data_IF_542457934029
#
_entry.id   IF_542457934029
#
_cell.length_a   1.000
_cell.length_b   1.000
_cell.length_c   1.000
_cell.angle_alpha   90.00
_cell.angle_beta   90.00
_cell.angle_gamma   90.00
#
_symmetry.space_group_name_H-M   'P 1'
#
loop_
_entity.id
_entity.type
_entity.pdbx_description
1 polymer ?
#
# COMPACT_ATOMS: atom_id res chain seq x y z
N UNK A 1 14.68 14.03 -6.03
CA UNK A 1 14.59 13.45 -7.22
C UNK A 1 13.72 14.38 -7.96
N UNK A 2 14.44 14.93 -8.93
CA UNK A 2 14.11 16.17 -9.99
C UNK A 2 13.01 16.16 -10.85
N UNK A 3 12.41 16.91 -11.72
CA UNK A 3 11.14 17.06 -11.85
C UNK A 3 11.01 15.84 -13.25
N UNK A 4 12.83 16.23 -14.13
CA UNK A 4 12.83 14.80 -15.15
C UNK A 4 12.78 13.75 -15.09
N UNK A 5 13.79 12.84 -13.68
CA UNK A 5 13.54 11.83 -13.49
C UNK A 5 11.94 11.25 -13.18
N UNK A 6 11.53 12.78 -12.63
CA UNK A 6 10.21 12.19 -12.30
C UNK A 6 9.33 11.78 -14.06
N UNK A 7 9.51 12.92 -14.50
CA UNK A 7 8.72 12.64 -16.42
C UNK A 7 9.29 11.38 -16.74
N UNK A 8 10.72 11.13 -17.09
CA UNK A 8 11.13 10.17 -17.48
C UNK A 8 10.96 8.40 -17.17
N UNK A 9 10.44 8.60 -15.65
CA UNK A 9 10.06 7.11 -15.24
C UNK A 9 8.12 7.07 -15.23
N UNK A 10 7.41 8.15 -15.56
CA UNK A 10 5.96 8.29 -16.02
C UNK A 10 5.95 6.92 -17.13
N UNK A 11 7.07 7.56 -18.17
CA UNK A 11 6.54 6.19 -19.06
C UNK A 11 7.20 4.94 -18.54
N UNK A 12 8.36 5.00 -17.59
CA UNK A 12 8.62 3.40 -17.52
C UNK A 12 7.72 2.48 -17.19
N UNK A 13 6.76 3.19 -16.08
CA UNK A 13 5.37 2.36 -15.82
C UNK A 13 4.51 1.99 -16.70
N UNK A 14 4.29 3.07 -17.60
CA UNK A 14 3.00 3.15 -18.66
C UNK A 14 3.34 2.03 -19.74
N UNK A 15 5.15 1.86 -20.36
CA UNK A 15 5.51 1.32 -20.75
C UNK A 15 5.57 -0.43 -20.37
N UNK A 16 6.18 -0.64 -19.27
CA UNK A 16 6.06 -1.81 -18.46
C UNK A 16 4.75 -2.58 -18.26
N UNK A 17 4.04 -2.07 -17.71
CA UNK A 17 2.71 -2.34 -17.51
C UNK A 17 2.21 -3.19 -18.82
N UNK A 18 1.82 -2.03 -20.07
CA UNK A 18 1.71 -2.49 -21.05
C UNK A 18 2.15 -3.77 -21.81
N UNK A 19 3.24 -3.52 -21.53
CA UNK A 19 3.94 -4.71 -22.27
C UNK A 19 3.90 -5.96 -21.42
N UNK A 20 3.61 -6.56 -20.30
CA UNK A 20 3.09 -7.07 -19.31
C UNK A 20 1.65 -7.81 -19.43
N UNK A 21 0.84 -6.71 -19.70
CA UNK A 21 -0.39 -6.88 -20.05
C UNK A 21 -0.61 -7.56 -21.71
N UNK A 22 0.18 -7.49 -22.71
CA UNK A 22 0.58 -7.69 -23.85
C UNK A 22 1.27 -8.94 -23.58
N UNK A 23 2.24 -9.44 -23.28
CA UNK A 23 2.71 -10.79 -23.19
C UNK A 23 2.05 -12.01 -22.75
N UNK A 24 0.53 -11.54 -21.53
CA UNK A 24 -0.14 -12.46 -21.22
C UNK A 24 -1.28 -12.27 -22.00
N UNK A 25 -1.33 -11.91 -23.49
CA UNK A 25 -2.74 -11.85 -24.29
C UNK A 25 -3.78 -11.03 -24.11
N UNK A 26 -3.66 -10.16 -22.84
CA UNK A 26 -4.86 -9.29 -21.92
C UNK A 26 -5.26 -8.28 -23.23
N UNK A 27 -6.50 -7.70 -23.03
CA UNK A 27 -7.15 -6.42 -23.35
C UNK A 27 -7.05 -5.70 -21.74
N UNK A 28 -6.98 -4.77 -22.19
CA UNK A 28 -7.23 -3.25 -21.08
C UNK A 28 -8.26 -3.46 -20.21
N UNK A 29 -9.61 -4.87 -20.84
CA UNK A 29 -10.79 -4.56 -20.43
C UNK A 29 -10.50 -5.82 -19.03
N UNK A 30 -9.29 -7.06 -20.09
CA UNK A 30 -9.41 -8.30 -19.00
C UNK A 30 -8.36 -8.04 -17.83
N UNK A 31 -7.85 -7.21 -17.76
CA UNK A 31 -6.51 -6.93 -16.78
C UNK A 31 -7.52 -5.49 -15.72
N UNK A 32 -8.42 -5.03 -15.95
CA UNK A 32 -9.24 -4.38 -15.17
C UNK A 32 -10.19 -5.27 -14.27
N UNK A 33 -10.10 -6.03 -15.21
CA UNK A 33 -11.31 -7.47 -14.31
C UNK A 33 -10.29 -8.13 -13.55
N UNK A 34 -8.88 -8.46 -14.31
CA UNK A 34 -8.38 -8.73 -13.16
C UNK A 34 -8.03 -8.34 -11.80
N UNK A 35 -8.10 -7.04 -12.27
CA UNK A 35 -7.77 -6.42 -10.84
C UNK A 35 -8.97 -6.52 -9.95
N UNK A 36 -10.28 -5.97 -10.53
CA UNK A 36 -11.42 -6.31 -9.93
C UNK A 36 -11.01 -7.64 -9.06
N UNK A 37 -10.53 -9.06 -9.50
CA UNK A 37 -10.87 -10.02 -8.49
C UNK A 37 -9.86 -10.21 -7.81
N UNK A 38 -8.45 -9.17 -7.84
CA UNK A 38 -7.54 -9.04 -6.63
C UNK A 38 -8.05 -8.27 -5.84
N UNK A 39 -8.58 -7.14 -5.99
CA UNK A 39 -9.00 -5.64 -5.55
C UNK A 39 -10.30 -5.63 -4.50
N UNK A 40 -11.01 -6.60 -5.00
CA UNK A 40 -12.64 -6.94 -4.78
C UNK A 40 -13.72 -5.42 -4.95
N UNK A 41 -12.57 -4.57 -5.93
CA UNK A 41 -13.11 -2.65 -6.22
C UNK A 41 -13.61 -3.18 -8.12
N UNK A 42 -14.75 -2.91 -8.74
CA UNK A 42 -14.77 -2.45 -10.24
C UNK A 42 -13.70 -1.74 -10.47
N UNK A 43 -12.88 -2.40 -11.30
CA UNK A 43 -11.99 -1.12 -12.52
C UNK A 43 -12.38 -1.45 -13.93
N UNK A 44 -12.34 -0.35 -14.22
CA UNK A 44 -12.24 -0.77 -16.20
C UNK A 44 -10.86 -0.03 -16.82
N UNK A 45 -11.59 -0.72 -17.85
CA UNK A 45 -10.46 -0.46 -19.24
C UNK A 45 -9.88 0.94 -19.12
N UNK A 46 -10.66 2.21 -18.72
CA UNK A 46 -10.53 3.60 -19.13
C UNK A 46 -8.79 3.64 -17.94
N UNK A 47 -9.41 2.91 -16.69
CA UNK A 47 -8.14 2.83 -15.63
C UNK A 47 -6.95 2.51 -16.36
N UNK A 48 -6.76 1.40 -16.98
CA UNK A 48 -5.59 0.78 -17.32
C UNK A 48 -5.21 1.87 -18.44
N UNK A 49 -6.16 1.83 -19.69
CA UNK A 49 -5.67 3.05 -20.79
C UNK A 49 -5.06 4.21 -20.38
N UNK A 50 -5.74 4.92 -19.28
CA UNK A 50 -4.97 6.06 -18.25
C UNK A 50 -3.70 5.73 -17.51
N UNK A 51 -3.49 4.32 -16.99
CA UNK A 51 -2.06 4.40 -17.01
C UNK A 51 -1.37 3.90 -17.84
N UNK A 52 -1.58 3.65 -18.88
CA UNK A 52 -0.66 3.26 -19.96
C UNK A 52 -0.48 4.32 -21.23
N UNK A 53 -1.47 4.55 -21.34
CA UNK A 53 -1.45 6.50 -22.45
C UNK A 53 -1.14 7.45 -22.53
N UNK A 54 -1.92 7.52 -20.90
CA UNK A 54 -2.03 9.22 -20.15
C UNK A 54 -0.90 9.74 -19.82
N UNK A 55 0.01 8.56 -18.70
CA UNK A 55 0.77 8.94 -17.75
C UNK A 55 -0.03 9.23 -16.36
N UNK A 56 -0.69 9.04 -16.15
CA UNK A 56 -1.81 8.87 -14.28
C UNK A 56 -0.55 7.64 -13.88
N UNK A 57 -0.61 7.88 -12.74
CA UNK A 57 -0.17 6.75 -11.89
C UNK A 57 -1.14 6.34 -11.24
N UNK A 58 -1.57 4.30 -10.71
CA UNK A 58 -2.41 3.97 -9.87
C UNK A 58 -2.05 3.65 -8.52
N UNK A 59 -3.12 3.94 -7.79
CA UNK A 59 -2.34 4.42 -6.44
C UNK A 59 -2.01 3.26 -5.66
N UNK A 60 -1.09 3.37 -4.80
CA UNK A 60 -0.10 2.23 -3.99
C UNK A 60 -0.94 0.72 -3.90
N UNK A 61 -1.75 0.80 -3.64
CA UNK A 61 -2.54 -0.42 -3.15
C UNK A 61 -2.46 -1.08 -5.06
N UNK A 62 -3.01 -0.42 -5.68
CA UNK A 62 -3.12 -0.71 -7.31
C UNK A 62 -1.96 -1.53 -7.93
N UNK A 63 -0.99 -0.33 -7.52
CA UNK A 63 0.46 -0.64 -7.73
C UNK A 63 0.92 -2.51 -7.34
N UNK A 64 0.50 -2.59 -6.46
CA UNK A 64 0.77 -3.66 -5.65
C UNK A 64 0.09 -5.01 -6.07
N UNK A 65 -1.16 -4.43 -6.46
CA UNK A 65 -1.97 -5.56 -7.32
C UNK A 65 -1.41 -5.95 -8.34
N UNK A 66 -1.06 -4.74 -9.13
CA UNK A 66 -0.83 -4.95 -10.56
C UNK A 66 0.84 -6.10 -10.52
N UNK A 67 1.62 -5.48 -9.60
CA UNK A 67 2.61 -6.20 -9.19
C UNK A 67 2.65 -7.71 -9.15
N UNK A 68 1.60 -8.47 -8.06
CA UNK A 68 1.16 -9.33 -7.83
C UNK A 68 0.53 -10.44 -8.79
N UNK A 69 -0.20 -9.42 -9.70
CA UNK A 69 -0.64 -10.26 -11.01
C UNK A 69 0.13 -10.92 -12.40
N UNK A 70 0.91 -9.61 -12.03
CA UNK A 70 2.20 -10.49 -13.02
C UNK A 70 3.51 -11.10 -12.57
N UNK A 71 3.70 -10.78 -11.66
CA UNK A 71 4.50 -11.71 -10.55
C UNK A 71 5.78 -11.27 -10.54
N UNK A 72 5.83 -9.82 -9.95
CA UNK A 72 6.66 -9.02 -10.61
C UNK A 72 7.01 -7.83 -9.41
N UNK A 73 8.20 -7.23 -9.19
CA UNK A 73 8.58 -6.33 -8.10
C UNK A 73 7.82 -4.85 -8.19
N UNK A 74 7.51 -4.34 -7.41
CA UNK A 74 6.98 -2.81 -7.97
C UNK A 74 8.03 -1.99 -8.50
N UNK A 75 9.55 -2.39 -8.17
CA UNK A 75 10.80 -1.47 -8.39
C UNK A 75 10.81 -1.82 -9.98
N UNK A 76 10.50 -3.25 -10.35
CA UNK A 76 10.67 -3.32 -11.76
C UNK A 76 9.43 -2.03 -12.42
N UNK A 77 8.48 -2.58 -11.47
CA UNK A 77 6.83 -1.67 -12.36
C UNK A 77 7.76 -0.27 -12.57
N UNK A 78 8.13 0.20 -11.47
CA UNK A 78 8.74 2.00 -11.53
C UNK A 78 9.51 2.36 -11.94
N UNK A 79 10.68 1.23 -12.41
CA UNK A 79 11.64 1.68 -13.09
C UNK A 79 13.09 1.91 -12.12
N UNK A 80 12.36 1.40 -11.18
CA UNK A 80 13.84 1.45 -10.05
C UNK A 80 14.92 -0.02 -10.32
N UNK A 81 14.26 -1.33 -10.72
CA UNK A 81 15.08 -2.22 -10.94
C UNK A 81 14.78 -2.58 -12.68
N UNK A 82 15.99 -2.99 -13.49
CA UNK A 82 14.89 -3.65 -14.82
C UNK A 82 15.21 -4.95 -14.95
N UNK A 83 15.13 -6.08 -13.42
CA UNK A 83 15.40 -7.18 -13.24
C UNK A 83 13.59 -7.71 -12.92
N UNK A 84 12.84 -7.82 -13.44
CA UNK A 84 10.97 -8.04 -13.26
C UNK A 84 10.87 -8.76 -11.58
N UNK A 85 12.11 -9.92 -11.40
CA UNK A 85 11.91 -10.57 -9.65
C UNK A 85 12.66 -9.86 -8.96
N UNK A 86 12.74 -9.80 -7.82
CA UNK A 86 13.87 -9.55 -6.82
C UNK A 86 14.48 -10.67 -7.41
N UNK A 87 15.68 -10.48 -7.50
CA UNK A 87 16.77 -11.82 -7.47
C UNK A 87 17.42 -12.50 -5.84
N UNK A 88 16.26 -13.46 -6.09
CA UNK A 88 16.49 -14.29 -4.52
C UNK A 88 17.17 -15.37 -5.29
N UNK A 89 18.45 -15.07 -6.02
CA UNK A 89 19.45 -16.24 -6.05
C UNK A 89 20.22 -16.56 -4.20
N UNK A 90 18.72 -16.72 -3.87
CA UNK A 90 19.34 -18.34 -2.90
C UNK A 90 18.65 -19.45 -3.15
N UNK A 91 19.94 -20.24 -3.57
CA UNK A 91 19.97 -21.76 -4.08
C UNK A 91 18.63 -22.13 -3.21
N UNK A 92 17.32 -22.69 -4.34
CA UNK A 92 16.50 -23.84 -4.06
C UNK A 92 17.04 -25.03 -3.00
N UNK A 93 16.55 -24.76 -2.03
CA UNK A 93 16.27 -25.49 -1.14
C UNK A 93 14.52 -25.74 -1.53
N UNK A 94 14.46 -27.24 -1.62
CA UNK A 94 13.07 -27.76 -1.74
C UNK A 94 12.59 -27.84 -0.67
N UNK A 95 11.54 -26.80 0.06
CA UNK A 95 10.74 -26.29 1.59
C UNK A 95 9.56 -27.92 1.10
N UNK A 96 10.23 -28.76 2.27
CA UNK A 96 9.36 -29.65 2.58
C UNK A 96 8.14 -29.04 3.35
N UNK A 97 7.22 -28.85 3.76
CA UNK A 97 5.98 -28.96 4.51
C UNK A 97 6.75 -28.78 5.78
N UNK A 98 7.27 -28.17 6.61
CA UNK A 98 7.83 -28.44 8.18
C UNK A 98 6.81 -27.24 8.30
N UNK A 99 6.30 -27.36 9.82
CA UNK A 99 5.07 -26.66 10.58
C UNK A 99 5.51 -25.75 11.55
N UNK A 100 6.77 -24.94 11.23
CA UNK A 100 7.31 -24.33 12.58
C UNK A 100 7.88 -22.72 12.37
N UNK A 101 7.06 -21.89 11.55
CA UNK A 101 7.65 -20.65 10.99
C UNK A 101 6.55 -19.61 11.74
N UNK A 102 5.50 -19.88 12.26
CA UNK A 102 4.18 -19.41 12.51
C UNK A 102 4.29 -18.90 14.09
N UNK A 103 5.41 -18.44 14.98
CA UNK A 103 4.67 -18.46 16.24
C UNK A 103 5.67 -17.04 16.96
N UNK A 104 5.52 -16.14 16.19
CA UNK A 104 4.33 -14.88 17.06
C UNK A 104 3.99 -13.73 16.02
N UNK A 105 2.72 -14.12 15.60
CA UNK A 105 2.35 -12.93 14.47
C UNK A 105 1.72 -11.86 15.66
N UNK A 106 1.31 -12.13 16.44
CA UNK A 106 1.09 -11.05 17.53
C UNK A 106 2.06 -10.00 17.62
N UNK A 107 3.43 -10.16 17.13
CA UNK A 107 4.36 -9.71 17.56
C UNK A 107 4.49 -8.79 16.44
N UNK A 108 4.99 -9.46 15.49
CA UNK A 108 4.12 -8.67 14.16
C UNK A 108 3.69 -7.70 13.67
N UNK A 109 2.58 -8.09 14.22
CA UNK A 109 1.29 -7.01 13.88
C UNK A 109 1.57 -6.25 14.98
N UNK A 110 2.33 -5.97 16.27
CA UNK A 110 2.50 -4.98 17.31
C UNK A 110 3.42 -4.17 16.72
N UNK A 111 4.99 -4.77 15.99
CA UNK A 111 5.28 -4.05 15.40
C UNK A 111 5.11 -3.17 14.24
N UNK A 112 4.07 -3.92 13.73
CA UNK A 112 3.58 -3.14 12.21
C UNK A 112 2.71 -1.78 12.69
N UNK A 113 2.13 -2.12 13.71
CA UNK A 113 1.36 -1.36 14.63
C UNK A 113 1.82 0.67 15.14
N UNK A 114 2.75 0.14 15.67
CA UNK A 114 3.99 0.95 16.44
C UNK A 114 5.02 1.61 15.31
N UNK A 115 5.55 0.81 13.82
CA UNK A 115 6.07 1.74 13.18
C UNK A 115 5.13 3.12 12.07
N UNK A 116 4.03 3.11 12.57
CA UNK A 116 3.11 3.86 11.78
C UNK A 116 2.80 5.05 12.96
N UNK A 117 3.11 4.73 14.14
CA UNK A 117 3.08 5.83 15.04
C UNK A 117 4.18 6.62 15.60
N UNK A 118 5.75 5.99 14.94
CA UNK A 118 6.81 6.45 15.81
C UNK A 118 6.87 7.74 14.42
N UNK A 119 6.44 8.07 13.50
CA UNK A 119 7.32 9.33 11.89
C UNK A 119 5.94 10.26 13.03
N UNK A 120 4.95 10.52 12.87
CA UNK A 120 3.90 11.33 13.65
C UNK A 120 4.30 11.95 14.81
N UNK A 121 4.46 10.90 16.35
CA UNK A 121 4.75 11.05 17.20
C UNK A 121 6.13 12.07 17.12
N UNK A 122 7.15 11.33 16.82
CA UNK A 122 8.24 11.74 16.53
C UNK A 122 8.90 13.01 16.02
N UNK A 123 7.68 13.61 14.83
CA UNK A 123 7.37 14.51 14.35
C UNK A 123 7.07 15.70 15.57
N UNK A 124 5.64 15.45 15.88
CA UNK A 124 4.66 15.86 16.95
C UNK A 124 5.70 16.53 17.94
N UNK A 125 6.93 15.76 18.81
CA UNK A 125 7.69 15.77 19.76
C UNK A 125 8.80 16.38 19.21
N UNK A 126 9.60 16.42 18.35
CA UNK A 126 10.48 17.60 17.59
C UNK A 126 9.85 18.94 17.42
N UNK A 127 8.27 19.01 16.82
CA UNK A 127 7.62 20.66 17.11
C UNK A 127 7.61 20.86 17.94
N UNK A 128 7.24 20.46 19.07
CA UNK A 128 6.63 20.74 20.52
C UNK A 128 8.02 21.11 21.10
N UNK A 129 9.20 20.95 20.86
CA UNK A 129 10.40 21.52 21.24
C UNK A 129 10.94 22.67 20.61
N UNK A 130 10.35 23.04 18.98
CA UNK A 130 10.52 23.78 18.90
C UNK A 130 9.20 25.12 19.70
N UNK A 131 8.08 24.97 19.82
CA UNK A 131 6.73 25.84 20.64
C UNK A 131 7.56 25.78 21.68
N UNK A 132 7.95 25.94 22.68
CA UNK A 132 8.76 26.10 23.55
C UNK A 132 9.98 26.50 23.96
N UNK A 133 10.23 27.56 23.11
CA UNK A 133 11.20 28.67 22.64
C UNK A 133 10.44 30.20 22.45
N UNK A 134 9.45 29.33 22.15
CA UNK A 134 8.16 30.99 21.23
C UNK A 134 7.95 31.85 22.82
N UNK A 135 7.77 33.01 22.53
CA UNK A 135 6.97 33.65 23.30
C UNK A 135 5.64 33.28 24.06
N UNK A 136 5.71 33.04 24.98
CA UNK A 136 4.39 32.72 26.13
C UNK A 136 3.04 32.83 25.16
N UNK A 137 2.80 34.07 24.46
CA UNK A 137 1.26 34.18 23.68
C UNK A 137 1.30 33.49 22.80
N UNK A 138 2.52 32.74 21.65
CA UNK A 138 2.26 31.98 20.69
C UNK A 138 2.84 30.62 20.95
N UNK A 139 3.05 30.75 21.88
CA UNK A 139 3.55 29.16 22.46
C UNK A 139 1.98 28.26 22.82
N UNK A 140 1.53 29.31 23.60
CA UNK A 140 -0.08 28.54 24.04
C UNK A 140 -0.45 28.62 23.06
N UNK A 141 -0.65 29.13 21.75
CA UNK A 141 -1.45 29.21 20.97
C UNK A 141 -1.08 28.19 20.05
N UNK A 142 -0.11 27.82 19.67
CA UNK A 142 0.33 26.58 18.51
C UNK A 142 0.12 25.39 19.68
N UNK A 143 0.29 25.57 20.56
CA UNK A 143 0.03 23.92 21.51
C UNK A 143 -1.43 23.53 21.61
N UNK A 144 -2.32 24.96 21.50
CA UNK A 144 -3.58 24.40 21.56
C UNK A 144 -4.04 23.79 19.91
N UNK A 145 -3.29 24.71 19.40
CA UNK A 145 -3.65 24.13 17.57
C UNK A 145 -3.30 22.92 17.62
N UNK A 146 -2.32 22.21 17.70
CA UNK A 146 -1.02 21.19 17.16
C UNK A 146 -2.28 19.86 18.67
N UNK A 147 -2.72 20.16 19.46
CA UNK A 147 -3.61 19.60 20.71
C UNK A 147 -4.76 19.62 20.05
N UNK A 148 -5.45 20.30 19.10
CA UNK A 148 -6.88 20.33 18.66
C UNK A 148 -7.01 19.08 17.40
N UNK A 149 -5.93 19.59 16.58
CA UNK A 149 -5.01 18.11 15.41
C UNK A 149 -5.19 17.38 16.02
N UNK A 150 -4.25 16.72 16.47
CA UNK A 150 -4.10 15.84 17.31
C UNK A 150 -5.47 14.46 17.52
N UNK A 151 -6.44 15.41 18.61
CA UNK A 151 -7.85 15.06 18.99
C UNK A 151 -8.47 14.40 17.88
N UNK A 152 -8.57 15.91 16.44
CA UNK A 152 -9.06 15.27 15.51
C UNK A 152 -8.71 14.28 14.83
N UNK A 153 -6.85 14.38 14.60
CA UNK A 153 -6.42 12.68 14.14
C UNK A 153 -6.79 11.57 14.63
N UNK A 154 -7.15 11.45 16.16
CA UNK A 154 -7.58 10.46 17.06
C UNK A 154 -8.54 9.60 16.75
N UNK A 155 -10.08 10.85 16.82
CA UNK A 155 -11.06 10.42 16.28
C UNK A 155 -11.18 9.67 14.97
N UNK A 156 -10.60 10.37 13.77
CA UNK A 156 -10.13 9.92 12.47
C UNK A 156 -9.85 8.58 12.71
N UNK A 157 -8.90 8.10 13.27
CA UNK A 157 -7.81 6.89 13.38
C UNK A 157 -8.52 5.77 13.73
N UNK A 158 -9.71 6.07 14.54
CA UNK A 158 -10.71 5.45 15.52
C UNK A 158 -11.43 4.76 14.70
N UNK A 159 -12.05 6.25 14.31
CA UNK A 159 -13.37 5.66 13.19
C UNK A 159 -12.63 5.20 11.46
N UNK A 160 -12.10 4.87 11.50
CA UNK A 160 -11.03 3.97 10.40
C UNK A 160 -10.55 2.37 10.68
N UNK A 161 -10.58 2.37 11.92
CA UNK A 161 -9.87 1.05 12.78
C UNK A 161 -11.22 0.63 13.21
N UNK A 162 -12.42 1.17 13.53
CA UNK A 162 -14.03 0.66 13.50
C UNK A 162 -14.59 0.09 12.46
N UNK A 163 -14.33 0.40 11.41
CA UNK A 163 -14.57 -0.04 10.43
C UNK A 163 -13.82 -0.80 9.32
N UNK A 164 -12.67 -0.52 9.56
CA UNK A 164 -11.71 -2.32 9.43
C UNK A 164 -11.79 -3.11 10.42
N UNK A 165 -12.21 -2.81 10.88
CA UNK A 165 -12.83 -4.75 12.17
C UNK A 165 -14.37 -5.03 11.73
N UNK A 166 -15.03 -4.01 11.22
CA UNK A 166 -16.23 -4.43 11.16
C UNK A 166 -15.93 -5.42 9.35
N UNK A 167 -14.85 -4.44 8.64
CA UNK A 167 -15.00 -5.31 7.25
C UNK A 167 -14.03 -6.95 7.37
N UNK A 168 -13.54 -6.95 8.21
CA UNK A 168 -12.95 -7.83 8.60
C UNK A 168 -13.67 -9.25 9.59
N UNK A 169 -14.23 -8.72 10.19
CA UNK A 169 -15.67 -9.61 10.37
C UNK A 169 -16.80 -10.08 9.65
N UNK A 170 -16.98 -8.98 8.67
CA UNK A 170 -17.54 -9.32 7.19
C UNK A 170 -16.89 -10.56 6.63
N UNK A 171 -15.72 -10.25 6.30
CA UNK A 171 -14.64 -11.26 5.44
C UNK A 171 -15.14 -12.74 6.45
N UNK A 172 -14.84 -12.91 7.72
CA UNK A 172 -14.68 -14.08 8.19
C UNK A 172 -16.23 -14.65 8.50
N UNK A 173 -17.39 -13.99 8.22
CA UNK A 173 -18.31 -14.83 8.53
C UNK A 173 -18.79 -15.44 7.03
N UNK A 174 -18.31 -14.34 5.64
CA UNK A 174 -18.45 -14.80 4.11
C UNK A 174 -17.46 -16.11 4.34
N UNK A 175 -16.57 -16.47 4.62
CA UNK A 175 -15.21 -17.43 4.63
C UNK A 175 -16.41 -18.79 5.27
N UNK A 176 -16.82 -18.60 6.65
CA UNK A 176 -17.61 -19.42 7.60
C UNK A 176 -18.69 -20.24 6.53
N UNK A 177 -19.66 -18.97 5.58
CA UNK A 177 -20.78 -19.96 5.05
C UNK A 177 -19.76 -20.73 3.55
N UNK A 178 -18.83 -20.48 2.94
CA UNK A 178 -18.16 -21.56 2.58
C UNK A 178 -17.96 -22.78 2.98
N UNK A 179 -18.11 -23.28 3.90
CA UNK A 179 -17.84 -24.29 4.69
C UNK A 179 -18.74 -24.89 5.05
N UNK A 180 -20.19 -25.21 5.44
CA UNK A 180 -21.41 -25.22 5.62
C UNK A 180 -21.84 -25.73 4.26
N UNK A 181 -21.36 -26.22 3.30
CA UNK A 181 -22.07 -26.49 1.95
C UNK A 181 -21.36 -27.92 1.74
N UNK A 182 -20.80 -28.31 2.91
CA UNK A 182 -20.45 -30.43 2.34
C UNK A 182 -21.78 -30.54 3.22
#
# INVERSE_FOLDING_TARGET
MNLYERTKNMNIFSERLRKLRQERSWSMKELGEKLSEVVGSSFSSASVSNWEKKGSEPPYNILAAIAQIFDVSADYLIGISDTPTLNNEIATEKIEHKQDIINNVELYLTISEHEKKQDIYTKVKELHQEILLLPDKKQEQLEKELTEYLKFFGYKYDQLHVDFVNFTNYLQHELQKKVSKH
#
